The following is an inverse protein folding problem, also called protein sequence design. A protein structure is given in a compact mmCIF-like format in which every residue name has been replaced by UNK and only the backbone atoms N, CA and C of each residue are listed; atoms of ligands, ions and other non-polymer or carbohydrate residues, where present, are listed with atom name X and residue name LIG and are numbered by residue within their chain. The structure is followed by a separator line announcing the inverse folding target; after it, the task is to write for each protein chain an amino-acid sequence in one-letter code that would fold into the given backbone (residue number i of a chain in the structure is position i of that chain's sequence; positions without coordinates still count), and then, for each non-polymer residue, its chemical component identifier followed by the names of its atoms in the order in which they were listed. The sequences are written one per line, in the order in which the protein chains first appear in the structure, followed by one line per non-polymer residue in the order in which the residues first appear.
data_IF_653541631885
#
_entry.id   IF_653541631885
#
_cell.length_a   1.000
_cell.length_b   1.000
_cell.length_c   1.000
_cell.angle_alpha   90.00
_cell.angle_beta   90.00
_cell.angle_gamma   90.00
#
_symmetry.space_group_name_H-M   'P 1'
#
loop_
_entity.id
_entity.type
_entity.pdbx_description
1 polymer ?
#
# COMPACT_ATOMS: atom_id res chain seq x y z
N UNK A 1 -23.70 -37.52 -1.08
CA UNK A 1 -23.44 -36.95 -0.32
C UNK A 1 -21.66 -36.89 -0.65
N UNK A 2 -21.09 -35.76 -1.51
CA UNK A 2 -20.22 -35.31 -2.34
C UNK A 2 -19.08 -34.76 -1.39
N UNK A 3 -17.77 -35.52 -0.82
CA UNK A 3 -17.04 -34.88 -0.62
C UNK A 3 -15.85 -33.72 -1.18
N UNK A 4 -15.77 -32.80 -0.54
CA UNK A 4 -15.46 -31.57 -1.65
C UNK A 4 -13.77 -31.53 -0.32
N UNK A 5 -12.92 -32.28 -1.21
CA UNK A 5 -11.44 -32.12 -0.73
C UNK A 5 -11.17 -30.26 -0.91
N UNK A 6 -11.07 -29.44 -0.22
CA UNK A 6 -10.15 -28.61 0.11
C UNK A 6 -8.91 -28.69 -0.11
N UNK A 7 -8.36 -28.66 -1.07
CA UNK A 7 -6.43 -28.77 -1.01
C UNK A 7 -5.92 -27.71 -1.39
N UNK A 8 -5.79 -27.41 0.67
CA UNK A 8 -5.24 -26.47 1.16
C UNK A 8 -3.06 -26.58 0.53
N UNK A 9 -3.55 -25.62 -0.48
CA UNK A 9 -1.48 -25.29 -0.77
C UNK A 9 -0.90 -24.59 -0.08
N UNK A 10 -0.67 -25.43 0.77
CA UNK A 10 1.06 -24.96 1.91
C UNK A 10 1.98 -24.29 0.54
N UNK A 11 1.70 -23.17 0.93
CA UNK A 11 3.37 -22.76 0.78
C UNK A 11 4.21 -22.72 1.41
N UNK A 12 4.80 -23.90 1.00
CA UNK A 12 6.10 -23.94 1.95
C UNK A 12 7.14 -23.11 1.83
N UNK A 13 7.56 -22.25 2.73
CA UNK A 13 8.56 -21.16 2.71
C UNK A 13 9.97 -21.61 2.85
N UNK A 14 10.64 -21.21 1.37
CA UNK A 14 12.10 -22.08 1.20
C UNK A 14 12.98 -20.75 2.32
N UNK A 15 13.22 -21.53 3.33
CA UNK A 15 14.33 -20.96 4.22
C UNK A 15 15.71 -21.28 2.99
N UNK A 16 16.06 -20.63 2.89
CA UNK A 16 17.56 -20.59 1.78
C UNK A 16 18.73 -21.35 2.91
N UNK A 17 19.30 -21.93 1.96
CA UNK A 17 20.25 -22.90 2.86
C UNK A 17 21.90 -22.03 3.48
N UNK A 18 21.87 -20.83 3.18
CA UNK A 18 22.26 -19.76 3.81
C UNK A 18 22.16 -18.60 5.15
N UNK A 19 20.70 -19.00 5.67
CA UNK A 19 20.49 -17.68 6.56
C UNK A 19 19.79 -16.32 5.72
N UNK A 20 20.15 -16.56 4.08
CA UNK A 20 19.36 -15.78 3.81
C UNK A 20 18.20 -15.98 3.91
N UNK A 21 17.04 -14.53 3.75
CA UNK A 21 15.40 -14.48 3.62
C UNK A 21 14.75 -13.10 2.69
N UNK A 22 13.67 -13.25 2.35
CA UNK A 22 13.16 -12.37 1.49
C UNK A 22 12.52 -11.81 2.41
N UNK A 23 12.64 -10.25 1.84
CA UNK A 23 11.75 -9.36 2.68
C UNK A 23 10.98 -8.16 1.78
N UNK A 24 10.13 -7.85 1.57
CA UNK A 24 9.62 -6.88 0.91
C UNK A 24 9.92 -4.85 0.55
N UNK A 25 10.70 -4.87 -0.06
CA UNK A 25 11.28 -3.58 -0.22
C UNK A 25 10.04 -2.33 -0.88
N UNK A 26 8.99 -2.97 -1.45
CA UNK A 26 8.02 -1.69 -2.24
C UNK A 26 6.46 -2.81 -1.93
N UNK A 27 6.28 -2.28 -1.39
CA UNK A 27 4.28 -3.26 -2.09
C UNK A 27 3.13 -2.00 -1.87
N UNK A 28 2.34 -2.22 -2.71
CA UNK A 28 0.98 -1.42 -2.68
C UNK A 28 -0.42 -2.57 -2.72
N UNK A 29 -1.37 -2.47 -1.75
CA UNK A 29 -2.50 -3.04 -2.03
C UNK A 29 -3.14 -3.35 -2.77
N UNK A 30 -3.49 -3.96 -3.08
CA UNK A 30 -4.53 -4.74 -3.72
C UNK A 30 -6.07 -4.21 -4.18
N UNK A 31 -6.43 -3.25 -5.06
CA UNK A 31 -8.03 -2.86 -4.87
C UNK A 31 -8.72 -3.55 -6.60
N UNK A 32 -9.84 -3.73 -6.12
CA UNK A 32 -10.67 -4.07 -7.16
C UNK A 32 -11.18 -2.73 -7.61
N UNK A 33 -11.02 -2.70 -9.26
CA UNK A 33 -11.37 -1.75 -9.86
C UNK A 33 -12.25 -1.32 -10.26
N UNK A 34 -13.09 0.03 -10.64
CA UNK A 34 -14.66 0.00 -11.33
C UNK A 34 -14.77 -0.20 -12.83
N UNK A 35 -15.18 -0.88 -13.52
CA UNK A 35 -15.84 -0.94 -14.82
C UNK A 35 -15.34 -0.07 -15.46
N UNK A 36 -15.88 0.82 -15.59
CA UNK A 36 -16.54 2.02 -15.86
C UNK A 36 -15.05 2.71 -16.25
N UNK A 37 -13.84 2.56 -15.17
CA UNK A 37 -13.10 3.50 -14.46
C UNK A 37 -11.51 2.94 -15.06
N UNK A 38 -11.61 1.36 -15.13
CA UNK A 38 -10.22 0.79 -15.34
C UNK A 38 -9.63 1.00 -16.56
N UNK A 39 -8.62 1.23 -16.30
CA UNK A 39 -7.63 0.96 -17.65
C UNK A 39 -7.99 0.02 -18.40
N UNK A 40 -7.16 0.36 -19.48
CA UNK A 40 -7.44 -0.57 -20.81
C UNK A 40 -5.71 -0.44 -21.49
N UNK A 41 -5.44 -1.46 -21.74
CA UNK A 41 -4.42 -1.93 -22.39
C UNK A 41 -4.59 -3.12 -23.97
N UNK A 42 -3.79 -3.39 -24.78
CA UNK A 42 -3.88 -3.65 -25.91
C UNK A 42 -2.38 -3.46 -27.07
N UNK A 43 -1.71 -4.72 -26.80
CA UNK A 43 -0.63 -4.37 -27.84
C UNK A 43 0.37 -3.94 -27.14
N UNK A 44 0.17 -2.97 -25.88
CA UNK A 44 1.23 -2.19 -25.07
C UNK A 44 1.94 -2.91 -24.03
N UNK A 45 2.98 -1.87 -23.96
CA UNK A 45 3.86 -2.06 -22.68
C UNK A 45 3.22 -1.14 -21.46
N UNK A 46 3.31 -1.17 -20.40
CA UNK A 46 3.16 -0.16 -19.32
C UNK A 46 4.50 -0.37 -18.40
N UNK A 47 4.85 0.57 -18.19
CA UNK A 47 5.82 0.87 -17.17
C UNK A 47 5.78 1.57 -16.10
N UNK A 48 5.64 0.57 -14.96
CA UNK A 48 5.63 1.30 -13.90
C UNK A 48 6.66 1.39 -12.54
N UNK A 49 6.38 2.76 -12.05
CA UNK A 49 7.96 3.32 -11.99
C UNK A 49 7.38 2.84 -9.92
N UNK A 50 8.60 2.54 -9.19
CA UNK A 50 8.15 2.14 -7.76
C UNK A 50 9.23 2.56 -6.85
N UNK A 51 9.54 3.23 -6.06
CA UNK A 51 11.01 3.51 -5.09
C UNK A 51 11.09 2.49 -4.08
N UNK A 52 12.03 2.05 -3.84
CA UNK A 52 12.56 0.68 -3.41
C UNK A 52 13.16 0.78 -1.84
N UNK A 53 12.66 0.78 -0.45
CA UNK A 53 12.80 1.46 0.79
C UNK A 53 14.02 0.27 1.39
N UNK A 54 14.47 -0.53 0.84
CA UNK A 54 15.75 -1.59 1.13
C UNK A 54 16.39 -1.99 -0.62
N UNK A 55 17.89 -1.67 -0.09
CA UNK A 55 18.51 -2.57 -1.21
C UNK A 55 18.18 -3.85 -1.13
N UNK A 56 19.32 -4.43 -2.03
CA UNK A 56 19.71 -5.68 -2.31
C UNK A 56 20.40 -6.14 -3.42
N UNK A 57 20.66 -7.58 -3.66
CA UNK A 57 21.25 -8.04 -5.22
C UNK A 57 20.37 -9.07 -6.28
N UNK A 58 19.48 -9.36 -5.04
CA UNK A 58 18.85 -10.11 -5.93
C UNK A 58 17.52 -9.78 -5.54
N UNK A 59 16.31 -9.79 -6.34
CA UNK A 59 15.08 -9.31 -6.34
C UNK A 59 14.37 -10.18 -7.05
N UNK A 60 12.65 -9.80 -6.71
CA UNK A 60 11.39 -10.65 -7.53
C UNK A 60 10.25 -9.69 -7.58
N UNK A 61 9.27 -9.74 -8.68
CA UNK A 61 8.40 -9.06 -8.50
C UNK A 61 6.75 -10.07 -7.93
N UNK A 62 5.87 -9.03 -7.47
CA UNK A 62 4.66 -10.53 -7.43
C UNK A 62 3.57 -9.44 -7.77
N UNK A 63 2.95 -10.33 -9.00
CA UNK A 63 1.71 -9.76 -9.75
C UNK A 63 0.42 -10.58 -8.95
N UNK A 64 -0.36 -9.62 -8.88
CA UNK A 64 -1.87 -10.36 -8.83
C UNK A 64 -2.54 -9.73 -9.84
N UNK A 65 -3.98 -10.47 -9.88
CA UNK A 65 -5.34 -10.97 -10.36
C UNK A 65 -6.13 -11.05 -9.91
N UNK A 66 -6.24 -10.46 -8.05
CA UNK A 66 -7.27 -10.86 -7.19
C UNK A 66 -8.71 -10.63 -7.31
N UNK A 67 -8.99 -9.68 -7.95
CA UNK A 67 -10.17 -9.48 -8.73
C UNK A 67 -10.49 -9.30 -9.78
N UNK A 68 -9.71 -9.83 -10.82
CA UNK A 68 -9.61 -10.62 -11.81
C UNK A 68 -10.91 -11.80 -11.87
N UNK A 69 -11.84 -12.05 -13.08
CA UNK A 69 -12.64 -13.03 -13.04
C UNK A 69 -11.78 -13.86 -14.66
N UNK A 70 -11.56 -13.46 -15.09
CA UNK A 70 -10.13 -14.04 -16.38
C UNK A 70 -9.10 -14.53 -15.76
N UNK A 71 -8.63 -15.62 -16.76
CA UNK A 71 -6.62 -15.59 -16.49
C UNK A 71 -6.19 -13.84 -17.28
N UNK A 72 -5.00 -13.60 -16.35
CA UNK A 72 -4.56 -12.32 -16.74
C UNK A 72 -3.06 -12.83 -18.04
N UNK A 73 -3.09 -12.48 -19.02
CA UNK A 73 -1.91 -13.29 -19.78
C UNK A 73 -1.06 -11.88 -19.93
N UNK A 74 0.03 -11.82 -19.68
CA UNK A 74 1.85 -11.31 -19.10
C UNK A 74 2.43 -11.46 -20.46
N UNK A 75 2.80 -10.88 -21.89
CA UNK A 75 3.55 -11.55 -22.73
C UNK A 75 5.21 -11.18 -22.15
N UNK A 76 4.81 -10.34 -21.57
CA UNK A 76 7.01 -10.21 -21.38
C UNK A 76 6.58 -9.38 -20.23
N UNK A 77 7.93 -9.46 -19.28
CA UNK A 77 8.23 -8.47 -17.81
C UNK A 77 9.50 -8.40 -17.92
N UNK A 78 9.97 -6.81 -17.41
CA UNK A 78 11.28 -6.84 -17.45
C UNK A 78 11.44 -5.69 -16.25
N UNK A 79 12.52 -5.64 -15.72
CA UNK A 79 12.74 -4.70 -14.47
C UNK A 79 14.56 -4.56 -14.47
N UNK A 80 14.25 -2.49 -14.08
CA UNK A 80 15.58 -2.02 -14.01
C UNK A 80 15.39 -0.60 -13.42
N UNK A 81 17.12 -0.44 -12.79
CA UNK A 81 16.88 1.13 -12.70
C UNK A 81 16.48 2.26 -13.35
N UNK A 82 15.89 2.93 -12.65
CA UNK A 82 14.73 4.17 -13.38
C UNK A 82 16.24 5.20 -13.76
N UNK A 83 16.82 5.47 -15.05
CA UNK A 83 17.35 6.55 -15.22
C UNK A 83 16.47 8.13 -15.16
N UNK A 84 15.45 8.24 -15.78
CA UNK A 84 14.63 9.70 -15.88
C UNK A 84 12.90 9.12 -16.53
N UNK A 85 12.24 9.66 -16.04
CA UNK A 85 10.86 9.94 -16.32
C UNK A 85 10.73 8.35 -16.44
N UNK A 86 10.60 8.10 -17.65
CA UNK A 86 9.86 6.83 -17.67
C UNK A 86 11.22 5.76 -18.54
N UNK A 87 12.69 6.29 -18.96
CA UNK A 87 13.92 5.80 -19.34
C UNK A 87 14.44 5.03 -18.28
N UNK A 88 15.26 3.93 -18.87
CA UNK A 88 16.08 2.74 -17.81
C UNK A 88 17.33 2.97 -18.14
N UNK A 89 18.04 2.28 -17.17
CA UNK A 89 19.56 1.95 -17.47
C UNK A 89 19.73 0.94 -17.80
N UNK A 90 19.91 1.03 -19.10
CA UNK A 90 20.39 -0.85 -20.01
C UNK A 90 21.01 -1.22 -19.76
N UNK A 91 21.81 -1.25 -18.64
CA UNK A 91 23.04 -2.00 -18.27
C UNK A 91 22.52 -2.81 -17.03
N UNK A 92 21.29 -2.54 -16.78
CA UNK A 92 20.54 -2.82 -15.22
C UNK A 92 19.27 -3.51 -15.86
N UNK A 93 18.87 -3.78 -17.08
CA UNK A 93 17.86 -4.34 -17.67
C UNK A 93 17.92 -6.10 -17.46
N UNK A 94 17.08 -6.72 -16.61
CA UNK A 94 16.87 -8.08 -16.52
C UNK A 94 15.25 -8.51 -16.98
N UNK A 95 15.07 -9.55 -17.93
CA UNK A 95 13.94 -9.91 -17.81
C UNK A 95 13.75 -11.25 -16.63
N UNK A 96 12.44 -11.05 -16.27
CA UNK A 96 11.54 -11.61 -15.39
C UNK A 96 10.62 -12.98 -16.08
N UNK A 97 11.54 -14.01 -15.48
CA UNK A 97 10.76 -15.06 -15.60
C UNK A 97 9.85 -15.40 -14.83
N UNK A 98 9.28 -16.41 -14.99
CA UNK A 98 7.56 -17.23 -14.43
C UNK A 98 8.12 -18.98 -14.74
N UNK A 99 8.39 -19.32 -13.63
CA UNK A 99 8.60 -20.65 -13.61
C UNK A 99 9.37 -21.38 -15.04
N UNK A 100 11.03 -20.63 -15.40
CA UNK A 100 11.78 -20.29 -15.88
C UNK A 100 10.88 -20.10 -17.56
N UNK A 101 9.86 -19.42 -17.66
CA UNK A 101 9.57 -18.86 -19.02
C UNK A 101 9.45 -16.89 -19.28
N UNK A 102 9.39 -16.77 -19.81
CA UNK A 102 9.16 -15.33 -20.40
C UNK A 102 8.04 -14.30 -20.75
N UNK A 103 7.00 -15.43 -20.24
CA UNK A 103 5.70 -14.79 -20.68
C UNK A 103 4.63 -15.62 -19.47
N UNK A 104 3.33 -15.32 -19.21
CA UNK A 104 3.34 -16.24 -18.06
C UNK A 104 1.35 -15.45 -18.20
N UNK A 105 0.52 -16.68 -17.66
CA UNK A 105 -0.83 -16.59 -17.13
C UNK A 105 -0.96 -16.57 -15.88
N UNK A 106 -1.55 -15.04 -15.50
CA UNK A 106 -1.69 -15.53 -13.70
C UNK A 106 -3.38 -15.87 -13.82
N UNK A 107 -3.50 -17.08 -13.11
CA UNK A 107 -5.27 -17.28 -13.04
C UNK A 107 -6.23 -16.22 -12.65
N UNK A 108 -7.38 -16.19 -12.57
CA UNK A 108 -8.12 -15.63 -12.32
C UNK A 108 -8.31 -15.61 -10.72
N UNK A 109 -8.96 -14.82 -10.10
CA UNK A 109 -8.56 -14.56 -8.18
C UNK A 109 -7.07 -15.24 -7.26
N UNK A 110 -6.22 -15.11 -8.02
CA UNK A 110 -4.59 -15.31 -7.75
C UNK A 110 -3.87 -14.39 -7.74
N UNK A 111 -2.20 -14.89 -7.58
CA UNK A 111 -1.43 -14.04 -7.52
C UNK A 111 -0.24 -15.09 -8.20
N UNK A 112 1.38 -14.33 -8.22
CA UNK A 112 2.34 -15.18 -9.04
C UNK A 112 3.29 -14.19 -8.38
N UNK A 113 4.81 -14.66 -8.29
CA UNK A 113 5.74 -14.09 -8.20
C UNK A 113 6.62 -14.57 -8.85
N UNK A 114 7.61 -13.70 -9.44
CA UNK A 114 8.45 -13.91 -10.75
C UNK A 114 9.79 -14.76 -9.99
N UNK A 115 10.27 -15.47 -10.61
CA UNK A 115 11.65 -16.11 -10.77
C UNK A 115 12.64 -15.23 -10.11
N UNK A 116 13.54 -15.21 -9.31
CA UNK A 116 14.73 -14.28 -8.61
C UNK A 116 15.45 -13.83 -10.01
N UNK A 117 15.76 -12.15 -9.88
CA UNK A 117 17.10 -11.73 -11.08
C UNK A 117 17.81 -11.35 -10.32
N UNK A 118 19.29 -11.50 -10.77
CA UNK A 118 20.42 -10.39 -10.07
C UNK A 118 20.34 -9.71 -10.63
N UNK A 119 19.88 -8.16 -9.47
CA UNK A 119 20.32 -7.06 -9.95
C UNK A 119 20.68 -6.28 -8.68
N UNK A 120 21.44 -5.27 -8.39
CA UNK A 120 22.03 -4.64 -7.79
C UNK A 120 21.50 -3.45 -7.31
N UNK A 121 20.23 -3.08 -6.56
CA UNK A 121 19.71 -2.29 -6.34
C UNK A 121 20.22 -1.29 -5.34
N UNK A 122 20.46 -0.23 -5.28
CA UNK A 122 20.52 0.67 -3.90
C UNK A 122 19.13 0.83 -3.13
N UNK A 123 19.19 1.02 -1.72
CA UNK A 123 18.19 1.54 -1.03
C UNK A 123 17.76 2.93 -1.24
N UNK A 124 16.14 3.17 -1.15
CA UNK A 124 15.74 4.56 -1.99
C UNK A 124 16.15 5.15 -3.33
N UNK A 125 15.85 3.66 -3.97
CA UNK A 125 16.16 4.01 -5.53
C UNK A 125 14.73 3.69 -6.17
N UNK A 126 14.43 4.15 -7.56
CA UNK A 126 13.75 4.26 -8.25
C UNK A 126 13.62 3.13 -9.27
N UNK A 127 12.94 2.29 -9.24
CA UNK A 127 12.76 0.90 -10.60
C UNK A 127 11.79 1.41 -10.98
N UNK A 128 11.87 0.66 -12.65
CA UNK A 128 10.76 0.47 -13.63
C UNK A 128 10.84 -0.59 -14.06
N UNK A 129 9.36 -1.12 -13.75
CA UNK A 129 9.18 -2.51 -13.85
C UNK A 129 7.82 -2.51 -15.20
N UNK A 130 8.56 -3.25 -16.20
CA UNK A 130 7.85 -2.83 -17.37
C UNK A 130 7.17 -3.98 -17.73
N UNK A 131 5.67 -4.28 -17.86
CA UNK A 131 4.55 -5.19 -18.21
C UNK A 131 3.97 -5.53 -19.90
N UNK A 132 4.16 -6.75 -20.10
CA UNK A 132 3.71 -5.94 -22.18
C UNK A 132 2.20 -6.86 -21.88
N UNK A 133 1.28 -6.27 -22.23
CA UNK A 133 -0.39 -6.76 -22.47
C UNK A 133 -0.39 -7.32 -24.13
N UNK A 134 -0.21 -8.34 -24.45
CA UNK A 134 -0.29 -8.40 -26.04
C UNK A 134 -1.83 -8.90 -26.32
N UNK A 135 -2.83 -9.24 -25.57
CA UNK A 135 -4.42 -9.07 -25.75
C UNK A 135 -4.72 -8.02 -25.11
N UNK A 136 -6.43 -7.55 -25.34
CA UNK A 136 -7.09 -6.38 -24.74
C UNK A 136 -7.34 -6.90 -23.26
N UNK A 137 -6.93 -6.26 -22.22
CA UNK A 137 -6.87 -6.93 -21.06
C UNK A 137 -6.97 -5.01 -19.95
N UNK A 138 -8.10 -5.42 -19.27
CA UNK A 138 -8.65 -4.41 -18.41
C UNK A 138 -8.01 -4.63 -17.37
N UNK A 139 -7.93 -3.57 -16.38
CA UNK A 139 -7.14 -3.68 -14.99
C UNK A 139 -7.76 -3.35 -13.88
N UNK A 140 -8.83 -4.90 -13.91
CA UNK A 140 -9.32 -4.94 -12.63
C UNK A 140 -9.11 -5.31 -11.41
N UNK A 141 -7.58 -5.57 -11.30
CA UNK A 141 -6.85 -5.46 -10.04
C UNK A 141 -5.53 -4.33 -10.28
N UNK A 142 -5.94 -3.23 -9.52
CA UNK A 142 -5.29 -1.92 -9.63
C UNK A 142 -4.83 -1.78 -7.99
N UNK A 143 -4.01 -0.60 -7.66
CA UNK A 143 -3.41 0.58 -6.94
C UNK A 143 -3.95 1.92 -7.65
N UNK A 144 -5.31 2.54 -6.91
CA UNK A 144 -5.11 3.66 -7.82
C UNK A 144 -4.66 4.95 -7.56
N UNK A 145 -4.54 4.71 -6.10
CA UNK A 145 -3.37 6.61 -5.45
C UNK A 145 -1.99 6.25 -5.42
N UNK A 146 -1.52 5.73 -6.59
CA UNK A 146 -0.10 5.32 -7.29
C UNK A 146 0.91 6.30 -6.44
N UNK A 147 0.32 8.08 -6.52
CA UNK A 147 1.40 8.93 -6.23
C UNK A 147 2.43 9.16 -6.78
N UNK A 148 2.37 8.02 -7.74
CA UNK A 148 3.64 8.61 -9.07
C UNK A 148 2.89 8.15 -10.63
N UNK A 149 4.47 8.95 -10.97
CA UNK A 149 3.82 8.86 -12.84
C UNK A 149 4.36 7.33 -13.04
N UNK A 150 3.20 6.49 -14.04
CA UNK A 150 3.29 5.56 -14.77
C UNK A 150 3.51 5.59 -16.21
N UNK A 151 4.13 4.42 -17.29
CA UNK A 151 4.04 5.17 -18.20
C UNK A 151 3.16 4.11 -19.31
N UNK A 152 2.67 3.93 -20.52
CA UNK A 152 2.03 3.23 -21.28
C UNK A 152 2.45 3.61 -22.66
N UNK A 153 3.10 2.52 -23.28
CA UNK A 153 3.49 2.95 -24.67
C UNK A 153 2.49 3.07 -25.67
N UNK A 154 2.52 3.29 -27.01
CA UNK A 154 1.45 3.42 -28.48
C UNK A 154 1.38 1.52 -28.11
N UNK A 155 0.30 1.41 -29.39
CA UNK A 155 0.33 0.11 -29.39
C UNK A 155 0.64 -0.46 -30.18
N UNK A 156 2.58 -0.70 -30.18
CA UNK A 156 3.08 -0.75 -31.18
C UNK A 156 3.89 -2.41 -30.42
N UNK A 157 3.47 -3.17 -29.70
CA UNK A 157 3.97 -4.72 -29.25
C UNK A 157 5.08 -4.46 -27.58
N UNK A 158 5.95 -5.56 -27.52
CA UNK A 158 6.27 -5.45 -26.76
C UNK A 158 8.22 -4.53 -26.82
N UNK A 159 8.28 -3.35 -26.18
CA UNK A 159 8.88 -2.51 -25.51
C UNK A 159 9.39 -2.63 -24.17
N UNK A 160 9.57 -3.69 -23.41
CA UNK A 160 9.64 -3.95 -21.92
C UNK A 160 10.98 -3.28 -22.23
N UNK A 161 12.30 -4.06 -22.80
CA UNK A 161 13.84 -3.72 -22.49
C UNK A 161 14.07 -2.75 -22.79
N UNK A 162 13.00 -2.05 -23.93
CA UNK A 162 13.94 -0.29 -24.64
C UNK A 162 14.14 0.23 -23.26
N UNK A 163 15.41 0.89 -23.71
CA UNK A 163 16.17 2.47 -22.79
C UNK A 163 15.50 3.38 -22.33
N UNK A 164 15.32 3.92 -24.11
CA UNK A 164 14.04 5.51 -24.24
C UNK A 164 12.58 4.40 -24.56
N UNK A 165 11.51 5.12 -23.92
CA UNK A 165 10.29 4.35 -23.70
C UNK A 165 9.59 5.46 -24.76
N UNK A 166 9.38 5.05 -25.47
CA UNK A 166 7.91 6.06 -26.22
C UNK A 166 6.54 6.26 -24.99
N UNK A 167 6.41 7.25 -24.61
CA UNK A 167 5.22 7.21 -23.87
C UNK A 167 3.69 7.54 -24.94
N UNK A 168 3.15 7.06 -24.66
CA UNK A 168 1.56 7.69 -25.42
C UNK A 168 0.35 8.17 -24.62
N UNK A 169 0.62 7.86 -23.23
CA UNK A 169 -0.31 8.06 -21.99
C UNK A 169 0.57 8.06 -21.05
N UNK A 170 0.06 8.79 -19.87
CA UNK A 170 0.60 8.28 -18.45
C UNK A 170 -0.88 8.09 -17.59
N UNK A 171 -0.35 7.42 -17.01
CA UNK A 171 -1.24 7.15 -15.88
C UNK A 171 -0.87 6.74 -14.16
N UNK A 172 -1.74 7.25 -13.04
CA UNK A 172 -1.38 7.40 -11.84
C UNK A 172 -1.87 5.99 -10.56
N UNK A 173 -1.64 4.65 -11.69
CA UNK A 173 -2.17 3.80 -10.58
C UNK A 173 -0.82 2.65 -11.12
N UNK A 174 -1.21 1.82 -10.26
CA UNK A 174 -0.22 0.77 -10.51
C UNK A 174 -1.03 -1.04 -11.12
N UNK A 175 -1.09 -0.62 -12.14
CA UNK A 175 -2.26 -2.24 -12.16
C UNK A 175 -1.69 -3.13 -11.97
N UNK A 176 -1.94 -4.23 -11.73
CA UNK A 176 -1.20 -5.66 -11.40
C UNK A 176 0.16 -5.93 -10.28
N UNK A 177 0.59 -5.04 -10.66
CA UNK A 177 1.58 -4.99 -9.99
C UNK A 177 1.41 -4.53 -8.54
N UNK A 178 1.77 -5.46 -7.40
CA UNK A 178 1.79 -5.47 -5.76
C UNK A 178 2.91 -5.65 -4.53
N UNK A 179 4.11 -6.00 -5.27
CA UNK A 179 5.12 -6.11 -4.65
C UNK A 179 6.56 -5.65 -5.13
N UNK A 180 7.50 -5.74 -4.72
CA UNK A 180 9.37 -6.14 -5.36
C UNK A 180 9.91 -6.38 -3.99
N UNK A 181 10.28 -7.55 -4.04
CA UNK A 181 11.12 -8.04 -2.65
C UNK A 181 12.72 -8.43 -3.12
N UNK A 182 13.30 -8.03 -1.93
CA UNK A 182 14.91 -8.28 -1.95
C UNK A 182 15.05 -9.61 -1.30
N UNK A 183 16.37 -9.83 -1.46
CA UNK A 183 16.84 -11.12 -0.61
C UNK A 183 17.77 -9.77 0.43
N UNK A 184 17.66 -10.76 1.40
CA UNK A 184 18.37 -10.05 2.68
C UNK A 184 18.74 -10.77 3.47
N UNK A 185 19.78 -10.79 4.92
CA UNK A 185 20.66 -11.37 5.69
C UNK A 185 19.06 -12.21 6.41
N UNK A 186 19.37 -13.32 7.05
CA UNK A 186 18.44 -13.48 8.28
C UNK A 186 18.10 -12.42 9.43
N UNK A 187 18.71 -11.05 9.38
CA UNK A 187 18.44 -9.74 10.46
C UNK A 187 17.34 -8.98 9.25
N UNK A 188 17.12 -9.59 8.20
CA UNK A 188 16.14 -8.70 7.23
C UNK A 188 15.05 -8.64 7.80
N UNK A 189 13.86 -7.72 8.04
CA UNK A 189 12.26 -7.59 7.72
C UNK A 189 12.11 -6.39 6.93
N UNK A 190 10.33 -6.74 6.82
CA UNK A 190 9.60 -5.95 6.68
C UNK A 190 8.45 -5.23 7.56
N UNK A 191 8.56 -3.75 7.45
CA UNK A 191 7.56 -3.08 8.06
C UNK A 191 6.16 -2.74 7.23
N UNK A 192 5.08 -3.31 7.82
CA UNK A 192 3.68 -2.99 6.80
C UNK A 192 3.39 -1.57 7.63
N UNK A 193 3.36 -0.36 6.42
CA UNK A 193 2.45 0.26 6.67
C UNK A 193 0.96 0.24 6.58
N UNK A 194 -0.09 -0.53 7.67
CA UNK A 194 -1.30 -0.35 7.12
C UNK A 194 -2.37 0.31 7.32
N UNK A 195 -2.75 1.13 6.85
CA UNK A 195 -3.59 2.56 6.38
C UNK A 195 -4.86 2.56 5.69
N UNK A 196 -5.26 3.73 5.44
CA UNK A 196 -6.51 4.24 4.97
C UNK A 196 -5.41 5.75 3.64
N UNK A 197 -6.26 6.52 3.38
CA UNK A 197 -5.45 7.81 2.49
C UNK A 197 -4.55 8.58 3.08
N UNK A 198 -4.59 8.80 4.53
CA UNK A 198 -3.00 9.27 4.91
C UNK A 198 -1.96 8.20 4.92
N UNK A 199 -1.92 7.07 4.42
CA UNK A 199 -1.27 6.36 5.00
C UNK A 199 -0.71 5.76 3.43
N UNK A 200 -2.14 5.56 2.09
CA UNK A 200 -1.73 5.67 1.32
C UNK A 200 -0.64 7.09 0.21
N UNK A 201 -1.16 8.30 1.07
CA UNK A 201 -0.60 9.51 0.18
C UNK A 201 -1.06 10.74 0.00
N UNK A 202 -2.74 10.32 0.41
CA UNK A 202 -3.41 11.86 -0.09
C UNK A 202 -2.80 12.69 0.60
N UNK A 203 -2.71 14.13 -0.44
CA UNK A 203 -2.19 15.06 0.39
C UNK A 203 -0.85 15.43 -0.34
N UNK A 204 -0.25 14.21 -0.28
CA UNK A 204 1.33 14.19 -0.72
C UNK A 204 1.67 15.08 -1.93
N UNK A 205 3.10 14.81 -2.38
CA UNK A 205 3.48 15.83 -4.16
C UNK A 205 3.60 14.39 -4.50
N UNK A 206 2.92 14.51 -5.70
CA UNK A 206 3.58 13.66 -6.59
C UNK A 206 4.99 13.10 -7.20
N UNK A 207 5.09 11.95 -7.72
CA UNK A 207 6.70 11.76 -7.63
C UNK A 207 7.62 12.55 -6.93
N UNK A 208 7.04 12.59 -5.58
CA UNK A 208 8.45 12.95 -4.48
C UNK A 208 8.87 12.27 -3.58
N UNK A 209 8.18 10.98 -3.29
CA UNK A 209 8.10 9.86 -2.43
C UNK A 209 8.07 10.74 -0.94
N UNK A 210 7.11 11.35 -0.65
CA UNK A 210 6.79 12.70 1.09
C UNK A 210 5.97 11.47 1.52
N UNK A 211 5.62 10.61 1.11
CA UNK A 211 4.81 10.24 2.61
C UNK A 211 5.39 9.52 3.60
N UNK A 212 4.58 9.51 4.38
CA UNK A 212 5.27 9.31 5.51
C UNK A 212 5.95 7.80 6.28
N UNK A 213 5.32 6.65 5.23
CA UNK A 213 6.35 5.32 5.24
C UNK A 213 7.47 5.69 4.81
N UNK A 214 7.55 6.94 3.47
CA UNK A 214 8.82 6.95 2.28
C UNK A 214 9.88 7.54 3.49
N UNK A 215 9.15 9.01 4.40
CA UNK A 215 10.05 9.01 5.76
C UNK A 215 10.85 8.03 6.21
N UNK A 216 9.85 7.27 7.12
CA UNK A 216 10.37 5.95 8.20
C UNK A 216 11.08 5.30 6.87
N UNK A 217 11.56 4.96 5.75
CA UNK A 217 12.50 4.03 5.25
C UNK A 217 14.06 5.38 4.89
N UNK A 218 13.76 6.69 4.66
CA UNK A 218 14.94 7.56 4.80
C UNK A 218 15.43 7.84 5.84
N UNK A 219 14.85 7.50 6.70
CA UNK A 219 15.22 7.95 7.98
C UNK A 219 15.98 6.29 8.94
N UNK A 220 15.31 5.26 8.46
CA UNK A 220 15.99 4.20 8.58
C UNK A 220 17.59 3.85 7.84
N UNK A 221 17.55 4.25 6.40
CA UNK A 221 18.59 3.94 6.29
C UNK A 221 19.60 4.95 6.39
N UNK A 222 19.43 6.34 6.91
CA UNK A 222 20.17 7.28 7.49
C UNK A 222 20.69 6.92 8.35
N UNK A 223 20.33 6.61 9.61
CA UNK A 223 20.89 5.73 11.03
C UNK A 223 21.44 4.87 10.42
N UNK A 224 21.40 3.56 9.60
CA UNK A 224 22.22 2.45 9.11
C UNK A 224 23.52 2.62 8.41
N UNK A 225 23.51 4.23 8.10
CA UNK A 225 24.34 4.42 6.54
C UNK A 225 24.34 3.86 5.43
N UNK A 226 23.02 3.76 4.95
CA UNK A 226 22.38 3.04 3.92
C UNK A 226 22.65 1.25 3.69
N UNK A 227 22.34 0.87 5.13
CA UNK A 227 22.55 -0.74 5.01
C UNK A 227 21.64 -1.00 5.71
N UNK A 228 20.51 -0.32 6.09
CA UNK A 228 19.20 -1.64 7.00
C UNK A 228 18.48 -2.20 6.18
N UNK A 229 18.63 -3.31 6.40
CA UNK A 229 17.79 -4.68 5.86
C UNK A 229 16.21 -4.42 6.31
N UNK A 230 15.79 -3.91 6.69
CA UNK A 230 14.23 -3.06 6.90
C UNK A 230 13.61 -2.60 6.08
N UNK A 231 12.96 -3.25 4.74
CA UNK A 231 11.87 -3.11 3.99
C UNK A 231 10.71 -2.24 4.60
N UNK A 232 10.05 -0.71 4.27
CA UNK A 232 8.79 -0.49 4.56
C UNK A 232 8.38 -0.36 3.29
N UNK A 233 6.73 -1.10 3.47
CA UNK A 233 5.84 -1.62 2.51
C UNK A 233 4.73 -0.46 2.95
N UNK A 234 4.00 -0.10 1.83
CA UNK A 234 3.29 0.73 2.03
C UNK A 234 1.49 0.22 1.37
N UNK A 235 0.77 -0.39 2.54
CA UNK A 235 -0.47 -0.96 2.27
C UNK A 235 -1.66 0.16 2.54
N UNK A 236 -1.41 1.34 2.34
CA UNK A 236 -2.82 2.24 2.16
C UNK A 236 -3.67 1.97 1.30
N UNK A 237 -5.00 1.87 1.65
CA UNK A 237 -5.70 2.37 0.68
C UNK A 237 -6.65 3.34 0.73
N UNK A 238 -6.82 4.39 0.44
CA UNK A 238 -7.89 5.73 -0.20
C UNK A 238 -9.47 5.64 0.54
N UNK A 239 -9.37 6.41 1.36
CA UNK A 239 -11.26 5.90 2.15
C UNK A 239 -11.36 4.43 2.41
N UNK A 240 -10.35 3.68 2.83
CA UNK A 240 -10.66 2.42 3.17
C UNK A 240 -10.79 1.91 4.86
N UNK A 241 -12.01 1.53 5.75
CA UNK A 241 -12.28 1.46 6.79
C UNK A 241 -12.10 0.24 7.20
N UNK A 242 -11.68 0.17 8.86
CA UNK A 242 -11.17 -1.12 9.13
C UNK A 242 -12.12 -1.92 9.23
N UNK A 243 -13.46 -2.09 9.45
CA UNK A 243 -14.46 -2.80 9.64
C UNK A 243 -15.35 -3.40 8.55
N UNK A 244 -15.96 -2.42 7.58
CA UNK A 244 -16.28 -2.37 6.69
C UNK A 244 -15.54 -2.23 4.89
N UNK A 245 -15.89 -3.21 4.14
CA UNK A 245 -15.74 -2.69 2.88
C UNK A 245 -16.39 -1.58 1.73
N UNK A 246 -15.51 -1.01 1.39
CA UNK A 246 -16.49 -0.25 0.01
C UNK A 246 -17.89 -0.78 0.09
N UNK A 247 -18.56 0.54 0.13
CA UNK A 247 -20.08 0.77 0.10
C UNK A 247 -20.33 0.38 -1.03
N UNK A 248 -21.27 -1.24 -1.89
CA UNK A 248 -21.76 -1.70 -2.47
C UNK A 248 -23.03 -1.04 -2.93
N UNK A 249 -23.51 0.27 -1.89
CA UNK A 249 -24.58 0.53 -2.27
C UNK A 249 -24.73 0.89 -4.14
N UNK A 250 -25.71 1.17 -4.82
CA UNK A 250 -26.21 1.75 -5.96
C UNK A 250 -25.90 2.82 -5.90
N UNK A 251 -26.36 3.65 -4.82
CA UNK A 251 -26.49 5.18 -4.51
C UNK A 251 -24.97 5.61 -4.52
N UNK A 252 -23.96 4.72 -4.32
CA UNK A 252 -22.23 4.94 -3.64
C UNK A 252 -21.88 5.18 -5.34
N UNK A 253 -21.03 6.72 -5.40
CA UNK A 253 -19.97 6.85 -6.42
C UNK A 253 -18.85 6.01 -6.08
N UNK A 254 -18.70 5.64 -5.21
CA UNK A 254 -17.34 4.70 -4.83
C UNK A 254 -17.17 3.47 -5.59
N UNK A 255 -18.20 2.51 -5.62
CA UNK A 255 -18.60 1.32 -5.80
C UNK A 255 -17.46 0.39 -4.88
N UNK A 256 -16.75 -0.08 -5.96
CA UNK A 256 -15.76 -1.06 -5.12
C UNK A 256 -14.38 -0.38 -4.66
N UNK A 257 -14.08 0.69 -5.14
CA UNK A 257 -12.64 0.98 -5.41
C UNK A 257 -11.97 1.63 -3.70
N UNK A 258 -12.62 1.66 -2.85
CA UNK A 258 -12.15 1.89 -1.54
C UNK A 258 -11.83 0.65 -1.04
N UNK A 259 -12.14 -0.59 -1.66
CA UNK A 259 -10.99 -1.67 -1.37
C UNK A 259 -11.59 -2.83 -0.21
N UNK A 260 -11.69 -3.86 0.47
CA UNK A 260 -11.87 -4.45 1.38
C UNK A 260 -11.70 -4.49 2.61
N UNK A 261 -12.42 -4.31 3.79
CA UNK A 261 -12.07 -3.52 4.86
C UNK A 261 -10.81 -4.25 5.28
N UNK A 262 -9.78 -3.55 6.09
CA UNK A 262 -8.87 -3.96 6.84
C UNK A 262 -8.97 -5.09 7.66
N UNK A 263 -10.06 -5.71 8.12
CA UNK A 263 -10.61 -6.86 8.64
C UNK A 263 -10.06 -7.92 7.66
N UNK A 264 -10.46 -7.65 6.46
CA UNK A 264 -10.71 -8.96 5.62
C UNK A 264 -9.44 -9.25 5.14
N UNK A 265 -8.32 -7.96 4.48
CA UNK A 265 -7.27 -7.52 3.65
C UNK A 265 -5.88 -7.87 4.54
N UNK A 266 -6.22 -7.96 6.15
CA UNK A 266 -5.50 -7.77 7.00
C UNK A 266 -4.23 -8.78 6.76
N UNK A 267 -4.96 -10.43 6.14
CA UNK A 267 -4.30 -11.35 5.73
C UNK A 267 -3.24 -11.08 4.38
N UNK A 268 -3.45 -10.54 3.51
CA UNK A 268 -2.85 -10.46 2.59
C UNK A 268 -2.10 -9.62 2.51
N UNK A 269 -2.29 -8.56 3.19
CA UNK A 269 -1.28 -7.26 2.46
C UNK A 269 -1.24 -7.00 4.15
N UNK A 270 -0.78 -7.75 5.30
CA UNK A 270 0.37 -7.68 6.05
C UNK A 270 0.73 -9.03 6.40
N UNK A 271 -0.38 -10.31 6.85
CA UNK A 271 0.66 -11.19 7.24
C UNK A 271 1.05 -12.30 6.59
N UNK A 272 0.85 -12.09 5.38
CA UNK A 272 1.63 -12.91 4.18
C UNK A 272 2.81 -12.28 3.39
N UNK A 273 3.18 -10.56 4.06
CA UNK A 273 4.22 -9.96 3.26
C UNK A 273 5.16 -10.40 3.63
N UNK A 274 6.66 -10.73 2.64
CA UNK A 274 7.87 -11.08 3.03
C UNK A 274 8.53 -10.54 4.01
N UNK A 275 8.96 -11.44 5.04
CA UNK A 275 9.53 -10.79 6.09
C UNK A 275 9.44 -10.50 7.21
N UNK A 276 7.56 -9.78 7.28
CA UNK A 276 6.56 -9.08 8.01
C UNK A 276 7.23 -9.03 9.40
N UNK A 277 7.92 -8.30 9.94
CA UNK A 277 7.79 -8.49 11.80
C UNK A 277 7.33 -7.44 12.45
N UNK A 278 6.94 -6.40 11.93
CA UNK A 278 6.12 -5.20 12.34
C UNK A 278 4.88 -4.87 11.24
N UNK A 279 3.98 -4.03 11.99
CA UNK A 279 2.84 -3.56 11.15
C UNK A 279 2.61 -2.06 11.92
N UNK A 280 2.22 -1.10 11.59
CA UNK A 280 1.65 0.01 11.82
C UNK A 280 0.21 -0.12 11.31
N UNK A 281 -0.60 0.29 12.37
CA UNK A 281 -1.96 0.37 12.22
C UNK A 281 -2.46 1.68 12.11
N UNK A 282 -2.91 2.44 11.10
CA UNK A 282 -3.50 3.78 11.06
C UNK A 282 -4.77 3.63 10.10
N UNK A 283 -4.90 3.35 10.55
CA UNK A 283 -7.13 3.00 10.15
C UNK A 283 -8.47 3.77 11.19
N UNK A 284 -9.38 3.50 10.74
CA UNK A 284 -10.61 3.33 11.78
C UNK A 284 -11.38 5.16 11.15
N UNK A 285 -10.66 5.98 11.06
CA UNK A 285 -11.16 7.65 11.23
C UNK A 285 -12.25 7.29 9.46
N UNK A 286 -12.07 6.55 9.02
CA UNK A 286 -13.09 6.28 7.60
C UNK A 286 -14.10 5.55 8.43
N UNK A 287 -14.38 4.67 9.47
CA UNK A 287 -15.08 4.53 10.12
C UNK A 287 -15.88 5.45 10.92
N UNK A 288 -15.39 6.19 11.44
CA UNK A 288 -15.72 7.04 12.41
C UNK A 288 -16.69 7.88 10.90
N UNK A 289 -16.07 8.68 9.76
CA UNK A 289 -16.22 9.41 8.69
C UNK A 289 -17.49 9.22 7.67
N UNK A 290 -17.48 7.61 7.43
CA UNK A 290 -18.77 7.56 6.89
C UNK A 290 -20.05 7.24 7.05
N UNK A 291 -20.73 7.37 8.50
CA UNK A 291 -21.68 8.00 8.22
C UNK A 291 -22.30 9.74 8.34
N UNK A 292 -21.29 10.43 7.44
CA UNK A 292 -21.15 11.22 6.67
C UNK A 292 -22.15 11.19 5.37
N UNK A 293 -21.56 10.29 4.83
CA UNK A 293 -22.40 9.61 3.59
C UNK A 293 -24.16 9.15 3.32
N UNK A 294 -24.74 9.81 2.64
CA UNK A 294 -26.15 9.49 2.59
C UNK A 294 -26.11 8.00 2.19
N UNK A 295 -25.43 7.33 1.68
CA UNK A 295 -25.54 5.65 0.91
C UNK A 295 -25.18 5.56 2.20
N UNK A 296 -24.44 5.26 3.44
CA UNK A 296 -23.54 4.81 4.12
C UNK A 296 -25.10 4.13 5.34
N UNK A 297 -25.44 2.32 5.52
CA UNK A 297 -26.01 1.59 5.99
C UNK A 297 -26.16 2.14 7.47
N UNK A 298 -27.30 2.29 8.36
CA UNK A 298 -27.18 2.51 9.29
C UNK A 298 -26.81 1.31 10.49
N UNK A 299 -26.13 0.33 9.35
CA UNK A 299 -25.84 -1.11 10.17
C UNK A 299 -24.38 -0.77 10.19
N UNK A 300 -24.06 0.13 9.34
CA UNK A 300 -22.79 0.21 9.62
C UNK A 300 -22.22 1.53 10.48
N UNK A 301 -22.85 2.25 11.18
CA UNK A 301 -22.86 3.12 12.06
C UNK A 301 -22.09 2.32 13.39
N UNK A 302 -20.44 2.91 13.46
CA UNK A 302 -19.67 2.23 14.58
C UNK A 302 -19.95 3.14 16.15
N UNK A 303 -19.66 2.36 17.01
CA UNK A 303 -18.97 3.22 17.75
C UNK A 303 -17.70 2.93 18.05
N UNK A 304 -16.57 3.68 18.70
CA UNK A 304 -15.45 3.59 19.45
C UNK A 304 -15.11 2.20 19.89
N UNK A 305 -15.50 1.97 20.77
CA UNK A 305 -15.94 0.23 21.15
C UNK A 305 -15.70 -0.87 19.79
N UNK A 306 -16.33 -0.76 18.95
CA UNK A 306 -16.62 -1.46 17.56
C UNK A 306 -15.28 -1.25 17.03
N UNK A 307 -14.57 -0.02 16.69
CA UNK A 307 -13.06 -0.25 16.58
C UNK A 307 -12.07 -0.39 17.36
N UNK A 308 -12.24 -0.33 18.45
CA UNK A 308 -11.41 -0.93 19.37
C UNK A 308 -11.04 -2.61 19.65
N UNK A 309 -12.50 -3.16 18.76
CA UNK A 309 -12.51 -4.10 19.15
C UNK A 309 -12.14 -5.24 17.73
N UNK A 310 -11.80 -4.48 16.59
CA UNK A 310 -11.34 -4.66 15.30
C UNK A 310 -9.62 -4.69 15.62
N UNK A 311 -9.43 -3.60 16.16
CA UNK A 311 -7.83 -3.36 16.63
C UNK A 311 -7.28 -4.88 17.44
N UNK A 312 -8.01 -5.16 18.28
CA UNK A 312 -7.79 -6.60 19.07
C UNK A 312 -7.96 -7.58 18.56
N UNK A 313 -8.49 -7.85 17.27
CA UNK A 313 -8.54 -8.82 16.61
C UNK A 313 -7.54 -8.86 15.66
N UNK A 314 -6.74 -7.83 14.58
CA UNK A 314 -5.89 -7.30 14.02
C UNK A 314 -4.49 -7.87 15.16
N UNK A 315 -4.13 -7.10 16.04
CA UNK A 315 -3.43 -7.78 17.04
C UNK A 315 -3.00 -9.33 17.39
N UNK A 316 -4.72 -9.51 17.98
CA UNK A 316 -3.92 -11.24 18.07
C UNK A 316 -3.87 -12.11 16.81
N UNK A 317 -4.23 -11.45 15.53
CA UNK A 317 -3.78 -12.55 14.73
C UNK A 317 -2.45 -11.99 14.16
N UNK A 318 -1.74 -10.91 14.12
CA UNK A 318 -0.26 -10.27 13.63
C UNK A 318 0.73 -11.23 15.26
N UNK A 319 0.26 -10.93 16.39
CA UNK A 319 0.81 -11.91 17.37
C UNK A 319 0.84 -13.64 17.32
N UNK A 320 -0.03 -14.23 16.61
CA UNK A 320 -0.04 -15.74 16.09
C UNK A 320 1.39 -15.36 15.33
N UNK A 321 1.41 -14.94 14.78
CA UNK A 321 2.75 -14.57 13.24
C UNK A 321 4.02 -14.41 14.14
N UNK A 322 4.11 -13.81 15.49
CA UNK A 322 4.90 -13.26 16.03
C UNK A 322 5.20 -11.81 15.21
N UNK A 323 4.19 -11.29 14.68
CA UNK A 323 4.32 -10.03 14.34
C UNK A 323 4.17 -8.45 15.48
N UNK A 324 4.75 -7.56 15.60
CA UNK A 324 4.53 -6.51 16.32
C UNK A 324 3.78 -5.55 16.44
N UNK A 325 3.24 -4.92 16.56
CA UNK A 325 1.88 -4.27 16.42
C UNK A 325 1.69 -3.11 16.70
N UNK A 326 2.06 -1.81 16.28
CA UNK A 326 2.18 -0.43 16.46
C UNK A 326 0.95 -0.16 16.03
N UNK A 327 0.29 0.50 17.08
CA UNK A 327 -1.30 1.86 17.21
C UNK A 327 -0.39 3.59 16.90
N UNK A 328 -1.00 3.89 15.52
CA UNK A 328 -0.79 5.40 15.44
C UNK A 328 -2.69 6.33 15.86
N UNK A 329 -2.67 6.97 16.49
CA UNK A 329 -3.69 7.74 16.99
C UNK A 329 -4.24 8.41 15.69
N UNK A 330 -5.11 8.58 15.38
CA UNK A 330 -6.01 9.35 14.33
C UNK A 330 -5.87 11.07 14.67
N UNK A 331 -5.15 11.87 13.59
CA UNK A 331 -5.05 13.44 13.37
C UNK A 331 -6.37 13.93 13.22
N UNK A 332 -6.75 15.03 14.17
CA UNK A 332 -7.76 16.29 13.95
C UNK A 332 -8.36 16.18 12.87
N UNK A 333 -9.54 16.34 12.72
CA UNK A 333 -10.23 16.69 11.23
C UNK A 333 -11.47 17.84 11.56
N UNK A 334 -11.13 18.41 12.22
CA UNK A 334 -12.51 20.05 12.13
C UNK A 334 -11.87 20.62 11.28
N UNK A 335 -12.77 21.43 10.21
CA UNK A 335 -13.13 21.77 9.01
C UNK A 335 -12.83 20.90 7.62
N UNK A 336 -13.13 19.37 7.77
CA UNK A 336 -12.65 19.01 6.81
C UNK A 336 -13.84 18.58 6.09
N UNK A 337 -13.90 19.01 4.67
CA UNK A 337 -15.03 18.34 3.25
C UNK A 337 -14.91 17.62 2.89
N UNK A 338 -15.46 17.21 2.06
CA UNK A 338 -15.78 16.26 1.04
C UNK A 338 -16.24 16.70 -0.61
N UNK A 339 -15.53 17.13 -1.28
CA UNK A 339 -16.28 17.82 -2.47
C UNK A 339 -15.35 17.09 -3.48
N UNK A 340 -16.58 16.32 -4.15
CA UNK A 340 -16.16 15.46 -5.28
C UNK A 340 -17.90 14.33 -5.67
N UNK A 341 -17.80 13.75 -6.66
CA UNK A 341 -19.15 13.15 -7.19
C UNK A 341 -20.27 13.27 -6.90
N UNK A 342 -20.28 14.43 -7.25
CA UNK A 342 -21.97 15.40 -6.61
C UNK A 342 -22.20 15.68 -5.12
N UNK A 343 -21.56 15.28 -4.09
CA UNK A 343 -21.78 15.68 -3.21
C UNK A 343 -20.76 16.65 -2.54
N UNK A 344 -21.18 17.61 -1.56
CA UNK A 344 -20.77 18.19 -0.57
C UNK A 344 -21.14 18.07 0.29
N UNK A 345 -19.80 17.69 1.03
CA UNK A 345 -20.11 17.51 2.99
C UNK A 345 -19.59 17.98 3.59
N UNK A 346 -19.63 18.28 4.82
CA UNK A 346 -18.75 18.62 6.13
C UNK A 346 -18.63 17.37 6.63
N UNK A 347 -17.58 17.10 6.90
CA UNK A 347 -17.40 15.79 7.68
C UNK A 347 -17.16 15.93 9.13
N UNK A 348 -16.82 16.79 9.73
CA UNK A 348 -16.26 16.80 11.23
C UNK A 348 -17.99 17.22 11.52
N UNK A 349 -17.88 16.28 13.03
CA UNK A 349 -19.04 17.08 13.72
C UNK A 349 -18.55 16.98 15.69
N UNK A 350 -19.08 17.43 16.08
CA UNK A 350 -18.63 17.52 17.82
C UNK A 350 -18.85 16.04 18.05
N UNK A 351 -19.17 14.81 17.75
CA UNK A 351 -19.79 13.68 17.97
C UNK A 351 -18.48 12.97 17.36
N UNK A 352 -18.03 13.17 15.99
CA UNK A 352 -17.48 12.72 15.43
C UNK A 352 -15.76 12.70 16.08
N UNK A 353 -15.29 13.99 16.46
CA UNK A 353 -14.32 14.35 17.42
C UNK A 353 -14.23 13.60 18.91
N UNK A 354 -15.60 13.37 19.26
CA UNK A 354 -15.92 12.79 20.67
C UNK A 354 -15.21 11.22 20.31
N UNK A 355 -15.79 10.85 19.08
CA UNK A 355 -15.46 8.96 19.02
C UNK A 355 -13.91 9.35 18.50
N UNK A 356 -13.36 9.91 17.51
CA UNK A 356 -11.53 10.13 17.65
C UNK A 356 -10.99 10.26 18.79
N UNK A 357 -11.89 10.76 19.41
CA UNK A 357 -10.52 11.12 21.20
C UNK A 357 -10.74 9.86 21.70
N UNK A 358 -11.69 9.10 21.64
CA UNK A 358 -12.21 7.78 22.62
C UNK A 358 -11.77 6.90 22.34
N UNK A 359 -11.00 7.01 20.64
CA UNK A 359 -10.45 6.09 19.99
C UNK A 359 -9.08 6.17 20.18
N UNK A 360 -8.45 7.36 20.16
CA UNK A 360 -7.48 8.03 20.04
C UNK A 360 -6.61 7.47 21.81
N UNK A 361 -7.48 7.69 22.95
CA UNK A 361 -6.96 7.34 23.75
C UNK A 361 -7.16 5.74 24.63
N UNK A 362 -7.87 4.88 24.02
CA UNK A 362 -7.87 3.83 23.47
C UNK A 362 -6.24 3.21 22.81
N UNK A 363 -5.79 3.44 22.61
CA UNK A 363 -4.96 3.54 21.18
C UNK A 363 -3.48 3.53 22.46
N UNK A 364 -3.92 4.68 23.04
CA UNK A 364 -2.66 5.30 23.70
C UNK A 364 -2.52 4.57 25.60
N UNK A 365 -3.64 4.40 25.69
CA UNK A 365 -3.57 3.90 26.92
C UNK A 365 -4.25 2.82 27.42
N UNK A 366 -4.34 1.69 25.80
CA UNK A 366 -4.74 0.08 26.74
C UNK A 366 -4.23 -0.36 27.43
N UNK A 367 -2.87 -0.26 26.40
CA UNK A 367 -1.55 -1.59 26.72
C UNK A 367 -1.68 -2.66 25.87
N UNK A 368 -2.31 -2.90 24.39
CA UNK A 368 -2.65 -3.93 23.51
C UNK A 368 -1.84 -3.67 22.32
N UNK A 369 -1.28 -2.28 22.19
CA UNK A 369 -0.17 -2.60 21.08
C UNK A 369 1.80 -2.65 21.60
N UNK A 370 1.76 -3.01 20.99
CA UNK A 370 3.28 -3.19 21.19
C UNK A 370 4.26 -2.06 21.11
N UNK A 371 3.55 -1.18 20.89
CA UNK A 371 3.99 0.37 20.92
C UNK A 371 3.19 1.29 20.36
N UNK A 372 2.85 2.32 20.35
CA UNK A 372 2.29 3.49 20.07
C UNK A 372 3.07 4.70 19.27
N UNK A 373 2.37 5.16 18.32
CA UNK A 373 2.87 6.71 18.03
C UNK A 373 1.78 7.89 17.57
N UNK A 374 2.24 8.62 18.23
CA UNK A 374 0.83 9.77 18.28
C UNK A 374 0.96 10.57 17.02
N UNK A 375 0.03 10.29 16.11
CA UNK A 375 0.33 11.17 14.96
C UNK A 375 -0.67 12.64 14.72
N UNK A 376 -2.09 12.27 16.20
CA UNK A 376 -2.66 13.62 16.47
C UNK A 376 -1.98 14.45 17.18
N UNK A 377 -1.03 13.86 17.93
CA UNK A 377 -0.31 15.27 18.89
C UNK A 377 0.79 15.90 18.25
N UNK A 378 1.65 15.29 16.94
CA UNK A 378 2.67 15.92 15.97
C UNK A 378 1.64 16.55 14.81
N UNK A 379 0.63 16.47 14.80
CA UNK A 379 -0.27 16.88 13.83
C UNK A 379 -1.27 18.10 14.09
N UNK A 380 -1.42 18.35 15.26
CA UNK A 380 -2.85 19.08 15.42
C UNK A 380 -1.95 20.44 15.64
N UNK A 381 -2.84 21.85 15.62
CA UNK A 381 -2.51 23.13 15.81
C UNK A 381 -2.72 23.04 17.43
N UNK A 382 -1.67 23.66 18.25
CA UNK A 382 -2.24 23.38 19.97
C UNK A 382 -3.01 24.44 19.96
N UNK A 383 -2.77 25.35 19.61
CA UNK A 383 -4.27 26.42 19.86
C UNK A 383 -5.57 26.41 19.37
N UNK A 384 -5.89 25.15 18.54
CA UNK A 384 -6.87 24.42 18.22
C UNK A 384 -7.03 23.27 18.04
N UNK A 385 -7.05 22.16 19.04
CA UNK A 385 -6.41 20.93 18.75
C UNK A 385 -7.54 19.87 18.22
N UNK A 386 -8.33 20.21 17.59
CA UNK A 386 -9.38 19.90 17.07
C UNK A 386 -9.00 20.20 15.44
N UNK A 387 -7.99 21.11 14.95
CA UNK A 387 -7.55 21.10 13.86
C UNK A 387 -6.72 20.73 13.56
N UNK A 388 -6.36 19.97 12.16
CA UNK A 388 -4.84 20.00 11.59
C UNK A 388 -4.04 21.42 11.61
N UNK A 389 -2.97 21.52 12.20
CA UNK A 389 -1.71 22.38 11.88
C UNK A 389 -1.76 23.44 10.70
N UNK A 390 -2.47 24.66 10.69
CA UNK A 390 -2.37 25.12 8.85
C UNK A 390 -0.93 24.83 8.22
N UNK A 391 -0.02 24.82 8.85
CA UNK A 391 1.52 23.92 8.17
C UNK A 391 1.39 22.68 7.45
N UNK A 392 0.43 22.11 7.81
CA UNK A 392 0.65 20.50 7.68
C UNK A 392 -0.89 19.83 6.80
N UNK A 393 -1.68 21.39 6.81
CA UNK A 393 -3.32 20.31 6.33
C UNK A 393 -2.71 21.10 5.04
N UNK A 394 -3.42 19.65 4.25
CA UNK A 394 -4.13 19.89 3.11
C UNK A 394 -5.16 20.84 3.09
N UNK A 395 -5.72 20.86 1.57
CA UNK A 395 -6.73 22.01 1.06
C UNK A 395 -7.97 21.39 1.63
N UNK A 396 -7.93 20.11 1.83
CA UNK A 396 -9.30 19.48 2.01
C UNK A 396 -9.53 19.55 3.81
N UNK A 397 -8.59 20.00 5.02
CA UNK A 397 -8.26 19.68 6.26
C UNK A 397 -8.44 17.98 6.63
N UNK A 398 -8.05 17.21 6.00
CA UNK A 398 -8.38 16.00 6.64
C UNK A 398 -7.03 15.07 6.18
N UNK A 399 -6.32 15.72 4.94
CA UNK A 399 -5.21 14.71 4.81
C UNK A 399 -3.95 16.02 5.06
N UNK A 400 -3.12 15.34 5.55
CA UNK A 400 -1.23 15.99 5.63
C UNK A 400 -0.55 16.38 3.79
N UNK A 401 -0.08 17.55 3.96
CA UNK A 401 0.67 17.64 3.34
C UNK A 401 1.87 17.06 3.07
N UNK A 402 3.11 17.46 2.18
CA UNK A 402 4.19 16.90 2.31
C UNK A 402 4.86 17.37 3.69
N UNK A 403 4.82 18.25 4.57
CA UNK A 403 5.31 18.86 5.98
C UNK A 403 4.45 18.13 6.74
N UNK A 404 3.06 17.76 7.05
CA UNK A 404 2.73 16.75 7.71
C UNK A 404 3.22 15.68 7.66
N UNK A 405 3.07 14.41 6.37
CA UNK A 405 3.78 13.48 6.30
C UNK A 405 5.28 13.58 6.57
N UNK A 406 6.27 14.25 6.90
CA UNK A 406 7.15 14.76 7.01
C UNK A 406 7.26 14.39 8.85
N UNK A 407 6.37 15.31 9.40
CA UNK A 407 6.14 15.40 10.78
C UNK A 407 5.81 13.57 11.45
N UNK A 408 4.89 13.15 10.71
CA UNK A 408 4.19 12.10 10.50
C UNK A 408 5.23 10.86 10.92
N UNK A 409 6.07 10.65 9.79
CA UNK A 409 7.47 9.57 9.56
C UNK A 409 8.19 10.16 10.67
N UNK A 410 8.59 11.80 10.56
CA UNK A 410 9.67 11.94 11.90
C UNK A 410 9.44 11.42 13.82
N UNK A 411 8.06 11.35 13.65
CA UNK A 411 7.43 11.28 14.95
C UNK A 411 7.82 9.90 15.31
N UNK A 412 8.40 8.57 14.14
CA UNK A 412 8.12 7.36 14.71
C UNK A 412 9.33 6.70 15.63
N UNK A 413 9.45 6.49 16.67
CA UNK A 413 10.75 6.07 17.27
C UNK A 413 11.49 4.50 16.40
N UNK A 414 12.91 5.05 16.26
CA UNK A 414 13.15 4.05 15.44
C UNK A 414 13.55 2.61 16.17
N UNK A 415 13.78 2.95 17.48
CA UNK A 415 13.96 1.97 18.72
C UNK A 415 12.69 0.73 18.56
N UNK A 416 11.38 1.27 17.71
CA UNK A 416 10.30 0.39 17.86
C UNK A 416 10.59 -1.04 16.91
N UNK A 417 11.45 -0.94 16.20
CA UNK A 417 12.34 -2.29 15.22
C UNK A 417 13.61 -2.69 15.98
N UNK A 418 14.22 -1.80 16.82
CA UNK A 418 15.41 -3.24 17.15
C UNK A 418 14.57 -4.04 17.89
N UNK A 419 15.71 -4.84 17.52
CA UNK A 419 15.28 -7.02 18.04
C UNK A 419 15.59 -6.98 19.05
N UNK A 420 15.30 -7.00 19.85
CA UNK A 420 16.07 -7.84 21.30
C UNK A 420 16.30 -9.33 21.99
#
# INVERSE_FOLDING_TARGET
MMNWLFLVLAFSFWAGRDGQQWIGTWATAAQPDAPANSQTFRNQTVRLVVHVSAGGKKLRIRLSNIFGEKPLMIGSAHIARRSAAADIDPASDRILLFRGQSSTTVPARSMIVSDPVDLEVPALSDLAVSLFFPETTVATTSHRLAKQTNYVSPETGDVTAEAKFLVSKTITTWPFLTGVDVVASSRGASIVAFGSSTTDGDGSTRDLNRRWPDVLAERLQKQSGGTAELGVLNEGIIGNRLLYDSPQQAASPFGPILGESGMTRFERDVLDQPGVKYVLICLGVNDILFPAYPFTPASEIVTPEHIFAGYRQLIARAHRKGIRVIGTTIPPFEGSTFIGSGLNLTLYTPEREKARREVNERILHSGKFDGVVDFDAVTRDPARPTQLLPAYAAEDHLHVNDAGNVAQGNAIPLTLFQRH
#
